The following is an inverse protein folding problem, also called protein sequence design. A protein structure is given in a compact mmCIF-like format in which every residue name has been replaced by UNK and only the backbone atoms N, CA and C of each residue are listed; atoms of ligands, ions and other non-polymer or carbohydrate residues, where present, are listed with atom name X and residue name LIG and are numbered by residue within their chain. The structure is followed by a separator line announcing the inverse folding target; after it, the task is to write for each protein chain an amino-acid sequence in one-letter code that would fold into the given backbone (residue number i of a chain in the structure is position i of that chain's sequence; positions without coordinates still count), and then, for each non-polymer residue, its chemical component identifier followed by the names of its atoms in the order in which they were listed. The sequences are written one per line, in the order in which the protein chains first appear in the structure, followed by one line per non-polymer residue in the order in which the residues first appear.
data_IF_692030810076
#
_entry.id   IF_692030810076
#
_cell.length_a   1.000
_cell.length_b   1.000
_cell.length_c   1.000
_cell.angle_alpha   90.00
_cell.angle_beta   90.00
_cell.angle_gamma   90.00
#
_symmetry.space_group_name_H-M   'P 1'
#
loop_
_entity.id
_entity.type
_entity.pdbx_description
1 polymer ?
#
# COMPACT_ATOMS: atom_id res chain seq x y z
N UNK A 1 -50.29 31.97 -41.08
CA UNK A 1 -49.10 31.31 -42.41
C UNK A 1 -47.99 32.15 -40.92
N UNK A 2 -47.98 33.18 -41.00
CA UNK A 2 -46.35 33.87 -40.12
C UNK A 2 -46.25 33.39 -39.12
N UNK A 3 -47.53 33.19 -38.35
CA UNK A 3 -47.18 32.05 -36.44
C UNK A 3 -46.79 31.17 -36.29
N UNK A 4 -47.18 29.82 -37.63
CA UNK A 4 -46.78 28.59 -37.95
C UNK A 4 -44.82 28.98 -38.48
N UNK A 5 -45.09 30.04 -38.63
CA UNK A 5 -43.20 29.19 -39.79
C UNK A 5 -42.61 30.35 -38.21
N UNK A 6 -42.85 30.89 -37.32
CA UNK A 6 -42.06 31.50 -36.30
C UNK A 6 -41.87 30.12 -35.11
N UNK A 7 -43.36 29.52 -35.17
CA UNK A 7 -43.09 27.66 -34.21
C UNK A 7 -41.97 27.36 -35.03
N UNK A 8 -41.68 26.59 -35.98
CA UNK A 8 -41.01 25.87 -36.95
C UNK A 8 -39.49 26.29 -36.47
N UNK A 9 -39.35 27.58 -36.76
CA UNK A 9 -38.06 28.43 -36.47
C UNK A 9 -37.44 28.06 -35.14
N UNK A 10 -38.39 28.88 -33.99
CA UNK A 10 -37.97 28.51 -32.79
C UNK A 10 -37.92 26.88 -32.21
N UNK A 11 -38.25 26.08 -32.98
CA UNK A 11 -38.17 24.91 -32.70
C UNK A 11 -37.40 23.91 -32.86
N UNK A 12 -36.70 24.77 -34.66
CA UNK A 12 -35.25 24.03 -35.08
C UNK A 12 -34.39 25.23 -34.30
N UNK A 13 -34.40 25.74 -34.19
CA UNK A 13 -33.39 26.77 -33.16
C UNK A 13 -33.05 25.96 -31.48
N UNK A 14 -34.08 25.51 -30.70
CA UNK A 14 -34.12 24.70 -29.42
C UNK A 14 -33.81 22.79 -29.84
N UNK A 15 -33.45 22.63 -31.00
CA UNK A 15 -32.98 21.53 -31.05
C UNK A 15 -31.47 21.81 -31.81
N UNK A 16 -31.12 22.69 -32.18
CA UNK A 16 -29.58 22.98 -32.38
C UNK A 16 -29.06 23.46 -31.09
N UNK A 17 -29.86 23.77 -30.33
CA UNK A 17 -28.88 24.32 -28.90
C UNK A 17 -29.08 23.08 -28.03
N UNK A 18 -30.03 22.13 -28.11
CA UNK A 18 -29.86 20.93 -27.52
C UNK A 18 -28.78 20.05 -27.87
N UNK A 19 -28.49 20.09 -28.87
CA UNK A 19 -27.60 18.96 -29.57
C UNK A 19 -26.16 20.22 -29.50
N UNK A 20 -26.12 21.17 -29.37
CA UNK A 20 -24.63 21.99 -29.02
C UNK A 20 -24.63 21.39 -27.47
N UNK A 21 -25.37 21.91 -26.79
CA UNK A 21 -25.47 21.13 -25.09
C UNK A 21 -24.84 20.39 -24.98
N UNK A 22 -25.42 19.18 -25.49
CA UNK A 22 -25.03 17.86 -25.47
C UNK A 22 -23.34 17.62 -25.87
N UNK A 23 -23.84 18.13 -27.22
CA UNK A 23 -21.75 17.95 -27.57
C UNK A 23 -20.96 18.28 -26.88
N UNK A 24 -21.10 19.58 -26.42
CA UNK A 24 -20.13 20.24 -25.61
C UNK A 24 -19.92 19.76 -23.54
N UNK A 25 -21.03 18.43 -23.83
CA UNK A 25 -21.42 17.95 -22.06
C UNK A 25 -20.69 16.79 -23.11
N UNK A 26 -20.36 16.20 -24.01
CA UNK A 26 -19.64 15.03 -24.00
C UNK A 26 -18.24 15.72 -24.18
N UNK A 27 -17.59 16.34 -25.08
CA UNK A 27 -16.79 17.04 -25.05
C UNK A 27 -16.02 17.41 -23.44
N UNK A 28 -17.07 17.60 -22.67
CA UNK A 28 -16.15 18.33 -20.85
C UNK A 28 -15.72 17.27 -20.53
N UNK A 29 -16.94 15.57 -20.68
CA UNK A 29 -16.80 14.32 -20.00
C UNK A 29 -15.65 13.64 -20.70
N UNK A 30 -14.94 13.79 -21.50
CA UNK A 30 -14.08 12.88 -22.27
C UNK A 30 -12.26 13.42 -21.89
N UNK A 31 -12.39 15.12 -22.09
CA UNK A 31 -11.26 16.32 -21.36
C UNK A 31 -11.41 15.84 -19.94
N UNK A 32 -12.54 15.18 -19.05
CA UNK A 32 -12.30 15.08 -17.63
C UNK A 32 -11.55 13.75 -17.37
N UNK A 33 -12.52 12.86 -18.24
CA UNK A 33 -11.73 11.57 -18.15
C UNK A 33 -10.59 11.24 -18.72
N UNK A 34 -9.54 11.96 -19.90
CA UNK A 34 -8.23 12.34 -20.30
C UNK A 34 -7.72 12.94 -19.40
N UNK A 35 -7.99 13.65 -18.43
CA UNK A 35 -7.28 14.78 -17.40
C UNK A 35 -7.22 13.28 -15.96
N UNK A 36 -8.13 12.71 -16.49
CA UNK A 36 -7.88 11.24 -14.93
C UNK A 36 -6.78 10.36 -15.24
N UNK A 37 -7.31 9.82 -16.84
CA UNK A 37 -6.18 9.08 -16.82
C UNK A 37 -4.23 9.10 -17.09
N UNK A 38 -4.25 10.74 -17.74
CA UNK A 38 -2.68 11.37 -17.27
C UNK A 38 -2.26 11.66 -15.56
N UNK A 39 -3.58 11.74 -14.98
CA UNK A 39 -3.01 11.88 -13.32
C UNK A 39 -2.55 11.03 -12.79
N UNK A 40 -3.34 9.67 -12.94
CA UNK A 40 -3.32 8.82 -12.72
C UNK A 40 -1.82 7.78 -12.95
N UNK A 41 -1.67 7.88 -14.51
CA UNK A 41 -0.59 7.80 -15.14
C UNK A 41 1.23 8.48 -14.50
N UNK A 42 0.66 9.75 -14.29
CA UNK A 42 1.94 10.42 -13.54
C UNK A 42 2.26 9.98 -12.11
N UNK A 43 0.88 9.69 -11.03
CA UNK A 43 0.78 8.97 -10.05
C UNK A 43 1.48 7.80 -10.05
N UNK A 44 1.11 6.66 -11.27
CA UNK A 44 1.89 5.43 -11.28
C UNK A 44 3.50 5.57 -11.56
N UNK A 45 3.82 6.39 -12.63
CA UNK A 45 5.01 6.69 -12.71
C UNK A 45 6.26 7.28 -11.72
N UNK A 46 5.52 8.17 -11.11
CA UNK A 46 6.30 8.47 -9.91
C UNK A 46 6.54 7.25 -8.88
N UNK A 47 5.32 6.58 -8.77
CA UNK A 47 5.63 5.31 -7.95
C UNK A 47 6.72 4.31 -8.24
N UNK A 48 6.68 4.38 -9.42
CA UNK A 48 7.67 3.30 -10.12
C UNK A 48 8.83 3.62 -9.99
N UNK A 49 9.31 5.18 -10.02
CA UNK A 49 10.45 6.06 -10.16
C UNK A 49 10.93 6.21 -8.44
N UNK A 50 9.90 5.96 -7.36
CA UNK A 50 10.35 5.87 -6.53
C UNK A 50 10.36 4.28 -5.71
N UNK A 51 10.07 3.40 -6.91
CA UNK A 51 10.63 1.74 -6.34
C UNK A 51 11.82 1.83 -7.05
N UNK A 52 12.22 2.53 -7.92
CA UNK A 52 13.77 2.31 -8.20
C UNK A 52 14.67 3.15 -7.52
N UNK A 53 14.22 4.20 -6.76
CA UNK A 53 15.40 4.95 -5.87
C UNK A 53 15.45 4.29 -4.70
N UNK A 54 14.52 3.10 -4.50
CA UNK A 54 14.81 2.28 -3.31
C UNK A 54 16.39 1.43 -3.80
N UNK A 55 17.10 2.02 -2.74
CA UNK A 55 18.45 0.84 -3.40
C UNK A 55 17.82 -0.96 -3.49
N UNK A 56 18.14 -1.39 -4.48
CA UNK A 56 18.07 -2.76 -5.23
C UNK A 56 18.42 -3.76 -4.28
N UNK A 57 17.95 -4.04 -3.14
CA UNK A 57 18.62 -5.37 -3.01
C UNK A 57 17.71 -6.12 -2.08
N UNK A 58 16.64 -6.69 -3.08
CA UNK A 58 15.15 -7.19 -3.04
C UNK A 58 16.20 -8.77 -3.70
N UNK A 59 17.19 -9.26 -3.38
CA UNK A 59 18.06 -10.54 -3.42
C UNK A 59 18.88 -10.81 -2.26
N UNK A 60 18.95 -9.98 -1.52
CA UNK A 60 18.81 -10.68 0.08
C UNK A 60 17.70 -10.67 0.51
N UNK A 61 17.19 -11.52 1.59
CA UNK A 61 16.01 -11.65 2.43
C UNK A 61 16.93 -11.05 3.41
N UNK A 62 16.87 -9.68 3.37
CA UNK A 62 17.15 -8.91 5.19
C UNK A 62 16.46 -9.25 6.16
N UNK A 63 16.64 -10.39 6.79
CA UNK A 63 15.97 -11.43 7.76
C UNK A 63 15.22 -9.33 8.31
N UNK A 64 13.34 -9.76 7.94
CA UNK A 64 12.79 -8.05 8.62
C UNK A 64 12.67 -8.55 10.06
N UNK A 65 13.77 -8.74 10.15
CA UNK A 65 13.87 -8.79 12.23
C UNK A 65 12.91 -7.89 13.07
N UNK A 66 12.24 -8.21 13.58
CA UNK A 66 10.97 -8.36 14.50
C UNK A 66 11.35 -7.26 15.66
N UNK A 67 10.87 -5.82 15.80
CA UNK A 67 11.59 -5.60 17.01
C UNK A 67 11.98 -6.03 18.61
N UNK A 68 11.13 -7.04 18.39
CA UNK A 68 11.67 -7.94 20.00
C UNK A 68 12.69 -8.98 19.62
N UNK A 69 13.21 -9.43 18.24
CA UNK A 69 14.52 -10.51 18.23
C UNK A 69 15.43 -9.73 18.71
N UNK A 70 15.75 -8.13 19.36
CA UNK A 70 17.05 -7.90 19.68
C UNK A 70 16.56 -7.26 21.28
N UNK A 71 15.10 -8.32 21.73
CA UNK A 71 15.11 -7.54 23.19
C UNK A 71 15.21 -9.04 24.04
N UNK A 72 14.94 -10.35 23.34
CA UNK A 72 15.98 -11.30 23.74
C UNK A 72 17.25 -11.21 23.67
N UNK A 73 17.50 -11.49 25.31
CA UNK A 73 19.35 -11.79 25.61
C UNK A 73 20.01 -13.30 24.89
N UNK A 74 20.83 -13.31 24.41
CA UNK A 74 21.04 -14.88 23.92
C UNK A 74 21.58 -15.53 25.59
N UNK A 75 21.07 -16.93 25.65
CA UNK A 75 21.55 -17.85 26.77
C UNK A 75 23.37 -17.69 27.05
N UNK A 76 23.77 -18.06 27.92
CA UNK A 76 24.64 -17.86 28.59
C UNK A 76 24.58 -19.01 29.48
N UNK A 77 25.76 -19.93 29.65
CA UNK A 77 26.21 -21.07 30.39
C UNK A 77 26.34 -20.74 31.79
N UNK A 78 26.97 -19.22 32.22
CA UNK A 78 26.93 -19.04 33.44
C UNK A 78 25.56 -18.46 34.01
N UNK A 79 24.77 -18.81 33.22
CA UNK A 79 23.75 -18.52 33.55
C UNK A 79 22.90 -19.95 34.10
N UNK A 80 21.73 -19.25 35.13
CA UNK A 80 20.40 -20.64 35.37
C UNK A 80 19.64 -20.95 34.35
N UNK A 81 19.71 -21.87 33.49
CA UNK A 81 18.62 -22.32 32.25
C UNK A 81 17.36 -22.18 32.83
N UNK A 82 16.61 -22.15 34.03
CA UNK A 82 15.18 -21.65 34.37
C UNK A 82 15.03 -20.56 34.31
N UNK A 83 16.24 -19.81 35.47
CA UNK A 83 15.72 -18.30 35.29
C UNK A 83 15.99 -17.65 34.26
N UNK A 84 16.64 -18.29 33.05
CA UNK A 84 16.43 -17.68 31.45
C UNK A 84 15.13 -17.89 31.51
N UNK A 85 14.07 -19.12 31.03
CA UNK A 85 13.47 -19.94 30.66
C UNK A 85 12.09 -18.95 31.23
N UNK A 86 12.27 -18.47 32.33
CA UNK A 86 11.36 -17.81 33.18
C UNK A 86 11.11 -16.16 32.54
N UNK A 87 12.85 -15.51 31.83
CA UNK A 87 12.91 -14.57 31.57
C UNK A 87 12.59 -14.24 30.24
N UNK A 88 12.75 -15.53 29.69
CA UNK A 88 12.38 -15.28 28.14
C UNK A 88 10.59 -15.24 27.97
N UNK A 89 9.81 -15.76 28.57
CA UNK A 89 8.75 -16.31 28.88
C UNK A 89 7.92 -14.64 29.00
N UNK A 90 8.57 -14.18 30.28
CA UNK A 90 8.27 -12.72 30.58
C UNK A 90 8.59 -11.66 29.69
N UNK A 91 9.42 -12.05 28.91
CA UNK A 91 9.63 -11.02 27.85
C UNK A 91 8.89 -11.71 26.58
N UNK A 92 8.33 -12.31 26.48
CA UNK A 92 7.43 -12.60 25.22
C UNK A 92 5.94 -12.44 25.26
N UNK A 93 5.24 -12.17 26.74
CA UNK A 93 4.41 -11.81 27.21
C UNK A 93 4.49 -10.00 27.12
N UNK A 94 5.67 -9.74 27.66
CA UNK A 94 5.44 -8.19 27.61
C UNK A 94 5.65 -7.56 26.18
N UNK A 95 6.09 -7.92 25.19
CA UNK A 95 6.08 -7.69 23.88
C UNK A 95 5.45 -8.45 23.00
N UNK A 96 4.46 -9.13 23.03
CA UNK A 96 3.19 -9.76 23.04
C UNK A 96 3.95 -10.69 21.44
N UNK A 97 5.11 -11.41 21.85
CA UNK A 97 5.99 -11.84 20.62
C UNK A 97 5.06 -13.10 20.16
N UNK A 98 4.64 -13.49 18.93
CA UNK A 98 3.44 -14.90 18.48
C UNK A 98 4.22 -16.16 19.18
N UNK A 99 3.23 -17.25 19.40
CA UNK A 99 3.28 -18.54 19.70
C UNK A 99 4.67 -18.93 18.82
N UNK A 100 4.25 -18.53 17.56
CA UNK A 100 5.06 -19.30 15.96
C UNK A 100 6.18 -19.54 16.07
N UNK A 101 6.87 -17.94 16.65
CA UNK A 101 7.96 -17.76 16.88
C UNK A 101 8.92 -17.79 18.33
N UNK A 102 8.32 -18.02 19.15
CA UNK A 102 8.84 -18.29 21.04
C UNK A 102 9.45 -19.27 20.53
N UNK A 103 9.42 -20.78 19.67
CA UNK A 103 10.31 -21.65 19.80
C UNK A 103 11.60 -21.20 19.35
N UNK A 104 11.32 -20.65 18.02
CA UNK A 104 12.47 -20.47 16.81
C UNK A 104 13.15 -19.38 17.54
N UNK A 105 12.51 -18.75 18.03
CA UNK A 105 13.74 -16.97 19.01
C UNK A 105 14.87 -18.17 20.12
N UNK A 106 13.67 -19.20 20.61
CA UNK A 106 14.61 -19.30 22.08
C UNK A 106 15.52 -20.46 21.14
N UNK A 107 14.86 -21.28 20.49
CA UNK A 107 16.58 -21.76 19.58
C UNK A 107 17.67 -21.38 19.23
N UNK A 108 17.34 -20.25 18.31
CA UNK A 108 18.82 -19.40 18.29
C UNK A 108 19.16 -18.92 19.00
N UNK A 109 18.36 -18.03 20.25
CA UNK A 109 19.48 -17.94 21.50
C UNK A 109 20.08 -18.86 22.24
N UNK A 110 19.50 -20.01 22.56
CA UNK A 110 19.98 -21.54 23.06
C UNK A 110 21.51 -21.64 22.28
N UNK A 111 21.27 -22.04 21.13
CA UNK A 111 21.97 -22.30 20.18
C UNK A 111 23.24 -21.24 19.52
N UNK A 112 22.99 -20.13 19.67
CA UNK A 112 24.05 -18.70 19.24
C UNK A 112 24.31 -18.86 17.48
N UNK A 113 22.80 -19.83 16.75
CA UNK A 113 22.83 -20.23 15.32
C UNK A 113 20.82 -19.34 15.02
N UNK A 114 21.14 -18.90 14.44
CA UNK A 114 19.78 -18.59 13.34
C UNK A 114 19.52 -19.82 12.19
N UNK A 115 18.75 -19.87 12.35
CA UNK A 115 18.22 -21.45 11.92
C UNK A 115 18.08 -20.87 10.55
N UNK A 116 19.15 -20.81 9.70
CA UNK A 116 18.85 -20.48 8.14
C UNK A 116 17.81 -21.03 7.06
#
# INVERSE_FOLDING_TARGET
EKERERKYAMGEKERERKHAMEEKERERKHAEEEKDRERKHALEMEKTRAEQNLPDNTNNPSPTTHKWERLCPPYDESRDIAEYFLTFERLCNLHTIPDDHKMTILVAKLTGSALD
#
